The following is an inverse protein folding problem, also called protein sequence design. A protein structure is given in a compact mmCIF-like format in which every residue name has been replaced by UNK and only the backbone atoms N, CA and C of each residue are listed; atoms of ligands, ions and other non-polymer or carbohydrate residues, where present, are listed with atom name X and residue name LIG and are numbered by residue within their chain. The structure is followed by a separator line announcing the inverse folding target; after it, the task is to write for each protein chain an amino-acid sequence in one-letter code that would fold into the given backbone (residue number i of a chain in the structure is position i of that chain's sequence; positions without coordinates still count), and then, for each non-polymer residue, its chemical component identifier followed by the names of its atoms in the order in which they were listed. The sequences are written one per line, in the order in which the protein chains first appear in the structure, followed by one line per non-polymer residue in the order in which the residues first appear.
data_IF_009415419252
#
_entry.id   IF_009415419252
#
_cell.length_a   1.000
_cell.length_b   1.000
_cell.length_c   1.000
_cell.angle_alpha   90.00
_cell.angle_beta   90.00
_cell.angle_gamma   90.00
#
_symmetry.space_group_name_H-M   'P 1'
#
loop_
_entity.id
_entity.type
_entity.pdbx_description
1 polymer ?
#
# COMPACT_ATOMS: atom_id res chain seq x y z
N UNK A 1 10.11 14.97 -49.32
CA UNK A 1 10.80 15.31 -48.10
C UNK A 1 10.35 16.08 -47.20
N UNK A 2 10.15 15.49 -45.56
CA UNK A 2 9.96 15.92 -44.07
C UNK A 2 9.19 14.40 -43.33
N UNK A 3 11.01 13.71 -42.86
CA UNK A 3 10.37 12.99 -42.03
C UNK A 3 11.39 13.05 -41.03
N UNK A 4 11.20 14.20 -39.94
CA UNK A 4 12.23 14.49 -39.13
C UNK A 4 11.67 15.35 -37.93
N UNK A 5 10.61 14.65 -37.06
CA UNK A 5 9.93 14.53 -35.80
C UNK A 5 9.34 14.00 -35.03
N UNK A 6 9.96 12.68 -35.08
CA UNK A 6 9.64 11.71 -34.22
C UNK A 6 10.47 11.11 -33.25
N UNK A 7 12.19 11.72 -32.95
CA UNK A 7 12.91 10.84 -32.60
C UNK A 7 13.77 11.94 -31.39
N UNK A 8 13.26 12.58 -30.89
CA UNK A 8 13.01 13.55 -29.61
C UNK A 8 12.51 13.42 -28.14
N UNK A 9 11.76 12.60 -28.93
CA UNK A 9 10.76 12.10 -27.64
C UNK A 9 11.02 11.03 -26.53
N UNK A 10 12.04 9.68 -27.56
CA UNK A 10 12.31 8.82 -26.71
C UNK A 10 13.59 8.94 -25.98
N UNK A 11 14.36 9.94 -25.99
CA UNK A 11 15.51 10.01 -25.80
C UNK A 11 16.13 10.61 -23.75
N UNK A 12 14.47 10.73 -23.39
CA UNK A 12 14.90 10.97 -22.16
C UNK A 12 13.64 9.89 -20.93
N UNK A 13 13.51 8.86 -21.86
CA UNK A 13 13.36 7.55 -20.73
C UNK A 13 14.58 6.95 -20.57
N UNK A 14 15.76 7.17 -21.53
CA UNK A 14 16.99 5.66 -21.16
C UNK A 14 17.83 6.39 -20.12
N UNK A 15 17.51 7.88 -19.45
CA UNK A 15 18.33 7.66 -18.37
C UNK A 15 18.59 6.98 -16.88
N UNK A 16 19.94 5.80 -16.78
CA UNK A 16 19.76 5.25 -15.58
C UNK A 16 19.48 5.77 -14.41
N UNK A 17 18.04 5.54 -13.85
CA UNK A 17 17.55 6.53 -12.38
C UNK A 17 18.91 5.83 -11.46
N UNK A 18 19.63 6.65 -11.40
CA UNK A 18 20.89 6.60 -10.15
C UNK A 18 19.90 5.68 -9.01
N UNK A 19 21.00 4.47 -8.39
CA UNK A 19 20.35 3.53 -7.36
C UNK A 19 19.78 4.36 -6.76
N UNK A 20 18.11 4.41 -5.93
CA UNK A 20 17.65 4.96 -4.94
C UNK A 20 18.77 5.03 -3.45
N UNK A 21 18.94 6.21 -2.79
CA UNK A 21 19.68 6.03 -1.94
C UNK A 21 18.55 5.31 -0.90
N UNK A 22 20.06 4.54 0.40
CA UNK A 22 19.68 3.96 0.84
C UNK A 22 18.03 3.89 1.17
N UNK A 23 16.83 3.02 1.53
CA UNK A 23 15.55 3.62 2.28
C UNK A 23 14.91 4.32 1.25
N UNK A 24 15.26 4.54 0.17
CA UNK A 24 14.09 5.58 -0.64
C UNK A 24 13.11 5.20 -1.45
N UNK A 25 13.44 3.58 -2.00
CA UNK A 25 13.51 2.81 -3.27
C UNK A 25 11.62 2.45 -2.91
N UNK A 26 10.59 3.06 -3.44
CA UNK A 26 9.51 3.02 -3.13
C UNK A 26 9.11 1.33 -3.31
N UNK A 27 9.59 0.58 -4.01
CA UNK A 27 9.41 -0.56 -5.05
C UNK A 27 9.82 -1.74 -3.51
N UNK A 28 10.69 -1.30 -3.28
CA UNK A 28 11.57 -2.12 -2.26
C UNK A 28 10.51 -1.82 -0.99
N UNK A 29 10.19 -1.02 -0.26
CA UNK A 29 8.96 -0.32 0.37
C UNK A 29 7.86 -1.10 0.49
N UNK A 30 7.14 -0.86 -0.50
CA UNK A 30 6.11 -2.00 -1.17
C UNK A 30 6.14 -3.14 -0.99
N UNK A 31 7.38 -3.70 -1.96
CA UNK A 31 7.49 -5.40 -1.19
C UNK A 31 7.68 -5.66 0.38
N UNK A 32 8.16 -4.75 1.31
CA UNK A 32 8.22 -4.81 2.58
C UNK A 32 6.74 -5.36 3.23
N UNK A 33 6.34 -3.81 3.01
CA UNK A 33 4.58 -3.67 3.49
C UNK A 33 3.56 -5.07 2.76
N UNK A 34 4.24 -5.54 1.48
CA UNK A 34 2.96 -6.50 1.29
C UNK A 34 3.61 -7.76 2.01
N UNK A 35 5.08 -8.55 2.15
CA UNK A 35 5.43 -8.97 3.25
C UNK A 35 4.27 -8.94 4.72
N UNK A 36 4.79 -7.82 4.94
CA UNK A 36 4.27 -7.32 6.35
C UNK A 36 3.03 -7.94 6.47
N UNK A 37 2.08 -7.55 5.59
CA UNK A 37 0.31 -7.60 5.79
C UNK A 37 0.21 -8.63 5.72
N UNK A 38 0.59 -10.32 4.92
CA UNK A 38 0.86 -11.65 4.78
C UNK A 38 1.32 -12.16 5.93
N UNK A 39 2.32 -11.56 6.93
CA UNK A 39 2.62 -11.90 8.14
C UNK A 39 1.69 -11.85 9.34
N UNK A 40 1.05 -10.63 9.08
CA UNK A 40 0.06 -9.94 10.14
C UNK A 40 -1.06 -10.14 10.16
N UNK A 41 -1.47 -10.91 8.99
CA UNK A 41 -2.41 -12.11 8.58
C UNK A 41 -2.39 -13.08 9.23
N UNK A 42 -1.80 -13.81 8.69
CA UNK A 42 -1.22 -15.15 9.19
C UNK A 42 -1.23 -15.34 10.69
N UNK A 43 -0.34 -14.84 11.38
CA UNK A 43 0.28 -14.79 12.68
C UNK A 43 -0.35 -13.97 13.39
N UNK A 44 -1.35 -12.74 13.54
CA UNK A 44 -1.51 -11.81 14.31
C UNK A 44 -0.43 -10.79 14.65
N UNK A 45 -0.89 -9.43 15.11
CA UNK A 45 0.40 -9.02 15.33
C UNK A 45 1.69 -9.45 16.06
N UNK A 46 0.80 -9.14 17.33
CA UNK A 46 1.73 -10.12 18.38
C UNK A 46 2.49 -10.99 18.00
N UNK A 47 2.30 -12.49 17.61
CA UNK A 47 3.08 -13.59 16.89
C UNK A 47 4.36 -12.98 15.73
N UNK A 48 3.96 -12.26 15.10
CA UNK A 48 4.87 -12.13 14.22
C UNK A 48 5.73 -11.69 14.64
N UNK A 49 6.74 -11.11 13.74
CA UNK A 49 8.66 -11.08 14.16
C UNK A 49 8.93 -10.17 12.83
N UNK A 50 10.20 -9.12 12.97
CA UNK A 50 10.78 -9.05 11.63
C UNK A 50 11.35 -9.67 10.83
N UNK A 51 11.90 -11.17 11.48
CA UNK A 51 12.83 -12.25 10.87
C UNK A 51 11.41 -12.70 9.54
N UNK A 52 10.26 -12.83 10.42
CA UNK A 52 9.50 -13.59 9.34
C UNK A 52 8.76 -12.40 8.48
N UNK A 53 8.54 -11.65 8.50
CA UNK A 53 8.61 -10.47 7.24
C UNK A 53 9.62 -10.11 6.64
N UNK A 54 10.67 -10.27 6.87
CA UNK A 54 11.99 -10.39 6.13
C UNK A 54 11.99 -11.33 5.12
N UNK A 55 11.68 -12.94 5.55
CA UNK A 55 11.36 -14.05 4.96
C UNK A 55 10.58 -13.98 4.04
N UNK A 56 9.42 -13.21 4.43
CA UNK A 56 8.18 -13.34 3.70
C UNK A 56 8.24 -12.42 2.63
N UNK A 57 9.16 -11.07 2.51
CA UNK A 57 9.10 -10.36 1.93
C UNK A 57 10.23 -10.77 0.91
N UNK A 58 11.63 -11.37 0.74
CA UNK A 58 12.48 -11.90 -0.20
C UNK A 58 13.75 -10.97 0.12
N UNK A 59 13.20 -9.77 1.54
CA UNK A 59 14.73 -8.77 1.50
C UNK A 59 15.32 -9.70 2.20
N UNK A 60 16.38 -9.11 2.55
CA UNK A 60 17.60 -9.23 3.66
C UNK A 60 17.23 -8.41 5.16
N UNK A 61 17.64 -8.91 5.95
CA UNK A 61 18.01 -8.17 7.09
C UNK A 61 18.06 -6.74 7.39
N UNK A 62 19.34 -6.55 7.03
CA UNK A 62 19.33 -5.19 6.69
C UNK A 62 19.13 -4.34 5.99
N UNK A 63 18.13 -4.99 4.61
CA UNK A 63 17.31 -3.95 3.83
C UNK A 63 16.17 -3.88 4.37
N UNK A 64 15.30 -4.64 5.39
CA UNK A 64 14.28 -4.11 6.05
C UNK A 64 14.63 -3.14 7.42
N UNK A 65 15.80 -3.00 7.92
CA UNK A 65 15.83 -1.86 9.07
C UNK A 65 16.53 -0.71 8.79
N UNK A 66 17.14 -0.63 7.15
CA UNK A 66 16.86 0.62 6.54
C UNK A 66 15.27 1.28 6.01
N UNK A 67 14.28 0.54 6.00
CA UNK A 67 13.05 1.13 5.78
C UNK A 67 12.27 1.31 7.36
N UNK A 68 12.23 0.38 7.95
CA UNK A 68 11.52 0.61 9.21
C UNK A 68 12.25 0.16 10.81
N UNK A 69 12.97 0.67 11.68
CA UNK A 69 13.17 0.16 12.75
C UNK A 69 12.72 -0.56 13.60
N UNK A 70 11.34 -1.05 13.23
CA UNK A 70 10.50 -1.82 14.35
C UNK A 70 9.66 -2.60 13.62
N UNK A 71 8.82 -3.48 13.98
CA UNK A 71 7.68 -4.20 13.72
C UNK A 71 6.00 -3.24 13.94
N UNK A 72 6.42 -2.25 15.23
CA UNK A 72 5.61 -1.42 15.42
C UNK A 72 5.60 -0.45 14.41
N UNK A 73 6.50 0.75 13.79
CA UNK A 73 6.47 1.22 12.71
C UNK A 73 6.37 0.87 11.52
N UNK A 74 6.70 -0.23 10.97
CA UNK A 74 6.00 -1.14 9.83
C UNK A 74 4.50 -1.19 10.04
N UNK A 75 4.11 -1.75 11.49
CA UNK A 75 2.79 -2.20 10.95
C UNK A 75 1.68 -0.74 10.90
N UNK A 76 2.27 0.28 12.07
CA UNK A 76 1.70 1.74 11.05
C UNK A 76 1.62 2.57 9.99
N UNK A 77 2.93 2.12 9.36
CA UNK A 77 2.87 2.44 8.06
C UNK A 77 2.23 1.35 7.16
N UNK A 78 1.94 0.10 6.88
CA UNK A 78 1.02 -0.84 6.31
C UNK A 78 -0.69 -0.43 6.85
N UNK A 79 -1.11 0.20 8.23
CA UNK A 79 -1.85 0.65 8.53
C UNK A 79 -2.48 2.11 7.95
N UNK A 80 -1.19 3.13 7.53
CA UNK A 80 -1.37 3.70 7.03
C UNK A 80 -1.48 3.74 5.34
N UNK A 81 -1.16 3.17 4.57
CA UNK A 81 -1.41 2.58 2.93
C UNK A 81 -2.91 2.01 2.93
N UNK A 82 -2.85 0.62 3.70
CA UNK A 82 -4.74 0.09 3.74
C UNK A 82 -5.81 1.55 4.02
N UNK A 83 -5.48 2.69 4.78
CA UNK A 83 -6.39 3.40 4.74
C UNK A 83 -6.87 4.17 4.23
N UNK A 84 -5.71 4.77 3.31
CA UNK A 84 -5.32 5.15 1.68
C UNK A 84 -6.82 4.69 1.29
N UNK A 85 -6.61 3.17 0.86
CA UNK A 85 -7.29 2.55 0.03
C UNK A 85 -8.88 2.19 0.76
N UNK A 86 -8.72 1.80 1.63
CA UNK A 86 -10.19 1.25 2.49
C UNK A 86 -11.63 2.77 2.33
N UNK A 87 -10.63 3.74 2.69
CA UNK A 87 -11.69 5.66 2.31
C UNK A 87 -11.29 6.14 1.27
N UNK A 88 -10.33 5.98 0.72
CA UNK A 88 -10.76 6.68 -0.85
C UNK A 88 -11.84 6.76 -1.41
N UNK A 89 -12.35 5.29 -1.71
CA UNK A 89 -13.64 5.42 -2.51
C UNK A 89 -15.36 5.58 -1.84
N UNK A 90 -15.09 5.72 -0.08
CA UNK A 90 -16.30 6.22 0.58
C UNK A 90 -15.85 7.77 0.42
N UNK A 91 -14.78 8.48 0.65
CA UNK A 91 -15.11 9.89 -0.02
C UNK A 91 -15.80 10.06 -0.93
N UNK A 92 -15.40 9.18 -2.30
CA UNK A 92 -15.82 9.33 -3.53
C UNK A 92 -17.20 9.27 -3.94
N UNK A 93 -17.43 8.47 -3.03
CA UNK A 93 -19.39 8.77 -2.96
C UNK A 93 -20.25 9.51 -2.09
N UNK A 94 -19.24 10.21 -1.23
CA UNK A 94 -19.89 11.54 -0.37
C UNK A 94 -19.44 12.50 -1.46
N UNK A 95 -18.45 12.66 -1.93
CA UNK A 95 -18.54 13.82 -2.64
C UNK A 95 -19.64 14.04 -3.63
N UNK A 96 -20.30 13.41 -4.44
CA UNK A 96 -21.58 13.06 -5.39
C UNK A 96 -22.14 14.64 -4.85
N UNK A 97 -22.44 15.41 -5.80
CA UNK A 97 -23.60 16.84 -5.67
C UNK A 97 -24.79 15.37 -6.22
N UNK A 98 -25.82 15.27 -5.45
CA UNK A 98 -26.86 15.13 -5.69
C UNK A 98 -28.30 14.86 -4.45
N UNK A 99 -28.90 13.89 -4.97
CA UNK A 99 -29.62 13.64 -3.26
C UNK A 99 -29.37 12.98 -2.70
N UNK A 100 -29.38 13.86 -1.41
CA UNK A 100 -28.62 13.14 0.13
C UNK A 100 -29.36 12.03 0.09
N UNK A 101 -30.35 11.57 0.38
CA UNK A 101 -30.63 10.15 0.81
C UNK A 101 -30.15 9.18 -0.03
N UNK A 102 -30.16 9.33 -1.28
CA UNK A 102 -29.11 8.46 -2.05
C UNK A 102 -27.81 8.08 -1.79
N UNK A 103 -27.16 9.38 -1.54
CA UNK A 103 -25.92 9.25 -1.74
C UNK A 103 -25.63 8.83 0.03
N UNK A 104 -26.52 8.73 0.97
CA UNK A 104 -26.23 8.15 2.38
C UNK A 104 -26.66 6.71 2.59
N UNK A 105 -27.22 6.36 1.65
CA UNK A 105 -27.92 4.97 1.07
C UNK A 105 -26.70 3.98 0.77
N UNK A 106 -26.51 4.83 -0.44
CA UNK A 106 -25.02 3.97 -1.39
C UNK A 106 -23.71 4.47 -0.15
N UNK A 107 -23.35 4.95 0.74
CA UNK A 107 -22.38 5.39 1.30
C UNK A 107 -22.61 4.43 2.77
N UNK A 108 -23.74 3.87 3.14
CA UNK A 108 -24.15 2.76 4.26
C UNK A 108 -23.95 1.80 3.48
N UNK A 109 -23.93 1.22 2.75
CA UNK A 109 -23.59 -0.15 1.88
C UNK A 109 -22.44 -0.38 1.52
N UNK A 110 -22.08 0.81 0.98
CA UNK A 110 -20.10 0.53 0.89
C UNK A 110 -19.84 0.33 1.96
N UNK A 111 -19.75 1.23 3.12
CA UNK A 111 -19.35 1.27 4.42
C UNK A 111 -19.74 -0.38 4.88
N UNK A 112 -21.02 -0.81 4.87
CA UNK A 112 -21.48 -2.42 5.67
C UNK A 112 -20.35 -3.17 5.13
N UNK A 113 -20.21 -3.43 3.39
CA UNK A 113 -19.46 -4.45 2.90
C UNK A 113 -18.02 -4.18 3.57
N UNK A 114 -17.29 -2.90 3.56
CA UNK A 114 -16.04 -3.12 3.91
C UNK A 114 -16.14 -3.52 5.46
N UNK A 115 -16.55 -3.15 6.44
CA UNK A 115 -16.19 -3.44 7.91
C UNK A 115 -16.88 -4.91 8.05
N UNK A 116 -17.64 -5.13 7.10
CA UNK A 116 -17.82 -6.80 7.75
C UNK A 116 -16.98 -7.57 6.76
N UNK A 117 -15.89 -7.13 6.15
CA UNK A 117 -15.70 -7.85 5.32
C UNK A 117 -14.74 -9.35 6.10
N UNK A 118 -14.24 -9.84 5.30
CA UNK A 118 -13.66 -11.63 6.34
C UNK A 118 -12.32 -10.93 6.68
N UNK A 119 -11.60 -10.19 5.86
CA UNK A 119 -10.11 -9.17 6.12
C UNK A 119 -10.22 -8.59 7.61
N UNK A 120 -11.63 -7.71 7.59
CA UNK A 120 -11.69 -6.29 8.92
C UNK A 120 -11.66 -7.45 10.30
N UNK A 121 -12.79 -8.93 9.96
CA UNK A 121 -12.56 -9.23 11.49
C UNK A 121 -11.68 -10.56 11.72
N UNK A 122 -10.97 -11.04 10.55
CA UNK A 122 -10.06 -11.69 10.45
C UNK A 122 -8.39 -10.67 11.53
N UNK A 123 -8.42 -9.41 10.97
CA UNK A 123 -8.11 -8.40 11.41
C UNK A 123 -7.65 -7.72 12.97
N UNK A 124 -8.77 -8.28 13.45
CA UNK A 124 -9.47 -8.18 14.54
C UNK A 124 -8.95 -8.94 15.59
N UNK A 125 -8.98 -10.16 15.29
CA UNK A 125 -8.35 -11.50 16.23
C UNK A 125 -6.36 -11.87 16.37
#
# INVERSE_FOLDING_TARGET
MSSAGKDQCDLLDSLPRGRPAAGQDPVKRSQIIDGARRVFIDKGFEAASMNDITREAGVSKGTIYVYFANKEELFEALIEEERGTIFKNMYEVLDQIGDLRQTLVKFGIVLSMKITSARVILAQR
#
